data_IF_911552579802
#
_entry.id   IF_911552579802
#
_cell.length_a   1.000
_cell.length_b   1.000
_cell.length_c   1.000
_cell.angle_alpha   90.00
_cell.angle_beta   90.00
_cell.angle_gamma   90.00
#
_symmetry.space_group_name_H-M   'P 1'
#
loop_
_entity.id
_entity.type
_entity.pdbx_description
1 polymer ?
#
# COMPACT_ATOMS: atom_id res chain seq x y z
N UNK A 1 21.35 -25.86 32.58
CA UNK A 1 20.84 -24.97 31.69
C UNK A 1 19.41 -23.99 32.21
N UNK A 2 19.48 -22.80 32.44
CA UNK A 2 18.11 -22.23 33.05
C UNK A 2 17.04 -22.08 32.10
N UNK A 3 15.83 -22.97 32.57
CA UNK A 3 14.80 -22.82 31.40
C UNK A 3 14.67 -21.06 31.50
N UNK A 4 14.55 -20.93 30.05
CA UNK A 4 14.08 -19.28 29.89
C UNK A 4 12.79 -19.58 30.52
N UNK A 5 12.84 -18.38 31.72
CA UNK A 5 11.04 -17.84 32.40
C UNK A 5 10.60 -17.85 30.59
N UNK A 6 9.25 -18.72 30.21
CA UNK A 6 8.69 -17.52 29.33
C UNK A 6 8.23 -16.37 29.60
N UNK A 7 8.70 -14.71 28.78
CA UNK A 7 8.04 -14.04 29.04
C UNK A 7 6.44 -13.41 29.33
N UNK A 8 6.36 -13.40 30.17
CA UNK A 8 4.43 -13.10 30.88
C UNK A 8 4.42 -11.66 29.98
N UNK A 9 3.74 -11.90 28.40
CA UNK A 9 3.60 -10.25 27.62
C UNK A 9 2.26 -10.01 28.57
N UNK A 10 1.38 -10.82 28.76
CA UNK A 10 -0.04 -9.94 29.42
C UNK A 10 0.47 -9.23 30.89
N UNK A 11 1.58 -9.63 31.52
CA UNK A 11 1.90 -8.81 32.76
C UNK A 11 2.81 -7.58 32.32
N UNK A 12 3.31 -7.67 30.97
CA UNK A 12 4.38 -6.66 30.12
C UNK A 12 3.62 -5.61 30.26
N UNK A 13 2.44 -5.86 29.14
CA UNK A 13 1.05 -4.60 28.34
C UNK A 13 0.24 -4.50 29.51
N UNK A 14 0.70 -4.85 30.44
CA UNK A 14 -0.69 -4.56 31.61
C UNK A 14 -0.78 -2.81 32.00
N UNK A 15 -1.77 -2.16 32.11
CA UNK A 15 -1.17 -0.73 32.26
C UNK A 15 -0.30 0.10 31.28
N UNK A 16 0.44 -0.56 30.80
CA UNK A 16 0.46 0.53 29.21
C UNK A 16 0.14 0.77 28.56
N UNK A 17 0.77 2.07 27.56
CA UNK A 17 0.03 2.59 26.36
C UNK A 17 1.27 2.48 25.72
N UNK A 18 0.26 1.23 24.15
CA UNK A 18 0.57 1.46 23.09
C UNK A 18 0.46 2.73 21.81
N UNK A 19 1.80 2.61 21.62
CA UNK A 19 1.51 3.92 20.43
C UNK A 19 1.45 3.49 19.46
N UNK A 20 0.83 3.75 18.32
CA UNK A 20 0.34 3.62 17.16
C UNK A 20 1.18 4.97 16.08
N UNK A 21 2.15 4.66 15.38
CA UNK A 21 2.61 5.80 14.88
C UNK A 21 2.01 5.48 13.66
N UNK A 22 1.55 6.88 12.55
CA UNK A 22 1.03 6.61 11.42
C UNK A 22 1.77 7.47 10.00
N UNK A 23 2.39 7.18 9.40
CA UNK A 23 3.26 7.55 8.07
C UNK A 23 2.51 9.10 7.36
N UNK A 24 1.72 9.45 7.41
CA UNK A 24 0.88 10.03 6.89
C UNK A 24 -0.39 11.03 7.74
N UNK A 25 -0.53 12.53 7.34
CA UNK A 25 -1.39 13.13 7.85
C UNK A 25 -2.68 12.52 8.52
N UNK A 26 -3.49 13.41 9.13
CA UNK A 26 -4.94 13.03 9.69
C UNK A 26 -5.64 12.86 8.84
N UNK A 27 -6.75 12.18 9.18
CA UNK A 27 -8.22 12.04 7.98
C UNK A 27 -7.77 11.78 6.32
N UNK A 28 -6.68 11.49 6.26
CA UNK A 28 -6.49 10.45 4.85
C UNK A 28 -6.25 8.57 5.29
N UNK A 29 -6.84 7.98 4.12
CA UNK A 29 -7.04 6.40 4.21
C UNK A 29 -6.09 5.42 5.28
N UNK A 30 -4.70 6.05 5.26
CA UNK A 30 -4.40 5.47 6.09
C UNK A 30 -4.23 5.70 7.69
N UNK A 31 -4.99 6.88 7.75
CA UNK A 31 -4.78 7.60 9.19
C UNK A 31 -6.66 6.80 9.75
N UNK A 32 -7.45 6.87 9.13
CA UNK A 32 -8.52 6.37 8.77
C UNK A 32 -8.61 4.80 9.18
N UNK A 33 -7.79 3.66 8.87
CA UNK A 33 -7.40 2.64 8.64
C UNK A 33 -6.56 2.34 10.12
N UNK A 34 -5.51 3.30 10.64
CA UNK A 34 -4.65 3.31 11.66
C UNK A 34 -5.79 3.13 12.80
N UNK A 35 -6.47 4.10 12.68
CA UNK A 35 -7.54 4.41 14.07
C UNK A 35 -8.56 3.41 14.37
N UNK A 36 -9.17 2.81 13.09
CA UNK A 36 -10.27 2.00 13.34
C UNK A 36 -9.44 0.98 13.97
N UNK A 37 -8.23 0.50 13.74
CA UNK A 37 -7.72 -0.99 14.20
C UNK A 37 -7.12 -0.61 15.66
N UNK A 38 -6.66 1.05 15.68
CA UNK A 38 -6.13 1.26 17.50
C UNK A 38 -7.41 1.68 17.98
N UNK A 39 -9.08 1.71 17.78
CA UNK A 39 -9.80 1.07 18.50
C UNK A 39 -10.07 0.15 19.40
N UNK A 40 -9.33 -1.12 18.72
CA UNK A 40 -9.82 -2.61 18.92
C UNK A 40 -8.78 -3.56 19.07
N UNK A 41 -7.77 -3.18 18.56
CA UNK A 41 -6.50 -3.90 18.81
C UNK A 41 -5.96 -4.41 19.98
N UNK A 42 -6.43 -3.28 21.22
CA UNK A 42 -5.92 -3.03 22.31
C UNK A 42 -6.75 -4.61 23.11
N UNK A 43 -8.30 -4.58 22.88
CA UNK A 43 -8.69 -5.63 23.40
C UNK A 43 -8.13 -6.93 23.24
N UNK A 44 -7.10 -7.13 22.05
CA UNK A 44 -6.54 -8.67 21.85
C UNK A 44 -5.59 -9.00 22.20
N UNK A 45 -4.87 -7.62 22.36
CA UNK A 45 -2.85 -7.77 23.29
C UNK A 45 -3.42 -8.37 24.26
N UNK A 46 -2.55 -9.09 25.03
CA UNK A 46 -2.59 -9.72 26.38
C UNK A 46 -2.46 -8.72 27.05
N UNK A 47 -2.59 -7.94 28.27
CA UNK A 47 -3.01 -7.32 29.51
C UNK A 47 -3.16 -6.33 28.94
N UNK A 48 -4.40 -5.89 27.92
CA UNK A 48 -5.60 -5.22 27.26
C UNK A 48 -4.54 -3.49 27.46
N UNK A 49 -3.48 -3.40 26.78
CA UNK A 49 -2.99 -2.04 26.46
C UNK A 49 -3.57 -0.60 26.03
N UNK A 50 -3.62 0.77 26.37
CA UNK A 50 -4.55 1.54 25.87
C UNK A 50 -3.75 1.86 24.59
N UNK A 51 -4.51 1.65 23.48
CA UNK A 51 -3.55 2.20 22.17
C UNK A 51 -3.46 3.83 21.74
N UNK A 52 -3.01 4.67 21.38
CA UNK A 52 -2.85 5.64 20.95
C UNK A 52 -2.39 6.07 19.60
N UNK A 53 -2.98 7.45 18.81
CA UNK A 53 -2.67 7.47 17.88
C UNK A 53 -1.91 8.59 17.58
N UNK A 54 -0.69 8.66 16.65
CA UNK A 54 0.57 10.10 16.53
C UNK A 54 0.18 9.64 15.44
N UNK A 55 0.50 10.79 14.07
CA UNK A 55 0.71 11.02 12.71
C UNK A 55 1.99 11.70 12.80
N UNK A 56 2.87 11.24 11.89
CA UNK A 56 4.50 11.49 11.54
C UNK A 56 4.48 11.46 10.06
N UNK A 57 4.14 12.62 9.32
CA UNK A 57 4.09 12.16 7.98
C UNK A 57 5.11 12.76 7.05
N UNK A 58 6.46 13.18 8.03
CA UNK A 58 7.29 14.13 7.25
C UNK A 58 8.06 12.65 5.75
N UNK A 59 8.33 13.57 4.66
CA UNK A 59 8.84 12.44 3.77
C UNK A 59 8.12 11.43 2.86
N UNK A 60 6.68 11.07 3.05
CA UNK A 60 6.07 10.18 2.90
C UNK A 60 5.88 8.88 4.03
N UNK A 61 6.05 9.06 5.04
CA UNK A 61 6.52 8.68 6.54
C UNK A 61 8.11 8.21 6.38
N UNK A 62 8.99 7.89 5.81
CA UNK A 62 10.42 8.21 5.17
C UNK A 62 11.28 8.67 6.47
N UNK A 63 10.74 8.93 7.42
CA UNK A 63 11.51 9.85 8.65
C UNK A 63 11.14 9.33 9.56
N UNK A 64 9.41 8.80 9.88
CA UNK A 64 9.52 8.16 11.03
C UNK A 64 9.66 6.60 10.67
N UNK A 65 9.89 5.93 9.57
CA UNK A 65 10.76 4.17 9.53
C UNK A 65 11.63 4.40 10.02
N UNK A 66 12.56 5.58 9.63
CA UNK A 66 14.06 5.66 9.59
C UNK A 66 14.64 5.70 11.12
N UNK A 67 13.28 6.91 11.59
CA UNK A 67 13.45 7.16 13.25
C UNK A 67 12.91 5.50 14.36
N UNK A 68 12.10 4.92 14.08
CA UNK A 68 11.54 3.63 14.23
C UNK A 68 12.85 2.31 14.23
N UNK A 69 13.44 2.56 12.83
CA UNK A 69 14.23 1.39 12.98
C UNK A 69 15.51 1.73 13.87
N UNK A 70 15.66 3.11 14.00
CA UNK A 70 17.24 3.22 14.48
C UNK A 70 17.31 3.56 16.12
N UNK A 71 16.17 4.40 16.48
CA UNK A 71 15.68 4.98 17.56
C UNK A 71 14.47 4.45 18.35
N UNK A 72 13.77 4.17 18.09
CA UNK A 72 12.45 3.64 18.11
C UNK A 72 12.51 2.32 19.30
N UNK A 73 11.81 2.41 20.27
CA UNK A 73 11.53 1.23 21.56
C UNK A 73 11.22 0.17 20.83
N UNK A 74 12.42 -0.87 21.50
CA UNK A 74 12.11 -2.23 20.92
C UNK A 74 12.30 -3.03 21.89
N UNK A 75 10.77 -2.57 22.43
CA UNK A 75 10.00 -3.48 23.58
C UNK A 75 8.55 -3.60 23.00
N UNK A 76 8.22 -3.67 21.72
CA UNK A 76 6.92 -3.77 21.92
C UNK A 76 5.62 -2.88 22.20
N UNK A 77 6.20 -1.58 22.84
CA UNK A 77 4.93 -0.36 22.98
C UNK A 77 4.73 0.18 21.52
N UNK A 78 5.52 0.11 20.22
CA UNK A 78 5.28 0.95 19.04
C UNK A 78 4.66 0.07 18.25
N UNK A 79 3.56 0.36 17.32
CA UNK A 79 3.48 -0.40 16.47
C UNK A 79 3.03 0.82 15.22
N UNK A 80 3.93 0.66 13.77
CA UNK A 80 3.93 1.58 12.67
C UNK A 80 3.27 1.14 11.86
N UNK A 81 1.82 2.30 11.49
CA UNK A 81 1.13 2.30 10.09
C UNK A 81 1.38 2.84 8.90
N UNK A 82 2.76 2.61 7.73
CA UNK A 82 3.60 3.46 7.41
C UNK A 82 2.39 3.29 6.37
N UNK A 83 3.09 3.54 4.73
CA UNK A 83 2.24 4.28 2.88
C UNK A 83 2.69 2.22 2.68
N UNK A 84 2.33 1.85 2.12
CA UNK A 84 2.86 0.69 0.69
C UNK A 84 3.88 1.19 0.27
N UNK A 85 4.52 2.17 0.22
CA UNK A 85 5.68 2.17 -0.67
C UNK A 85 6.61 1.50 0.38
N UNK A 86 6.76 1.63 1.62
CA UNK A 86 7.50 1.53 2.10
C UNK A 86 8.64 0.43 2.40
N UNK A 87 7.90 -0.83 2.12
CA UNK A 87 8.45 -2.14 2.06
C UNK A 87 9.61 -2.00 1.26
N UNK A 88 9.38 -1.47 0.27
CA UNK A 88 10.36 -1.59 -1.27
C UNK A 88 10.85 -0.33 -1.29
N UNK A 89 10.92 0.59 -0.17
CA UNK A 89 12.01 2.10 -0.67
C UNK A 89 13.35 2.20 -0.24
N UNK A 90 14.17 0.78 0.81
CA UNK A 90 15.24 0.49 0.18
C UNK A 90 16.20 0.23 -0.63
N UNK A 91 15.15 -0.54 -1.87
CA UNK A 91 15.64 -0.82 -2.91
C UNK A 91 15.43 0.15 -3.79
N UNK A 92 14.36 1.30 -3.47
CA UNK A 92 13.91 2.27 -5.03
C UNK A 92 14.75 3.63 -4.52
N UNK A 93 14.87 3.90 -2.96
CA UNK A 93 15.80 4.97 -2.58
C UNK A 93 16.26 5.21 -1.08
N UNK A 94 17.53 4.55 -1.79
CA UNK A 94 18.26 4.30 -0.91
C UNK A 94 19.10 4.96 0.08
N UNK A 95 19.31 6.41 -0.89
CA UNK A 95 19.93 7.36 0.27
C UNK A 95 18.40 7.62 1.31
N UNK A 96 17.37 8.20 0.99
CA UNK A 96 16.06 8.27 2.02
C UNK A 96 15.97 7.61 2.98
N UNK A 97 15.77 6.02 2.59
CA UNK A 97 15.46 5.12 2.98
C UNK A 97 16.61 4.15 3.93
N UNK A 98 17.04 4.41 5.26
CA UNK A 98 17.72 3.72 6.49
C UNK A 98 17.39 3.30 6.90
N UNK A 99 16.70 2.23 6.43
CA UNK A 99 16.70 0.93 7.01
C UNK A 99 16.34 -0.38 6.51
N UNK A 100 16.38 -1.57 6.55
CA UNK A 100 16.51 -3.28 6.21
C UNK A 100 14.74 -3.57 6.45
N UNK A 101 14.26 -3.20 4.97
CA UNK A 101 12.81 -3.79 5.49
C UNK A 101 12.33 -4.91 6.07
N UNK A 102 12.81 -5.77 5.50
CA UNK A 102 13.34 -7.75 5.93
C UNK A 102 13.37 -7.63 7.28
N UNK A 103 14.18 -6.92 8.30
CA UNK A 103 14.39 -6.61 9.62
C UNK A 103 13.35 -6.19 10.19
N UNK A 104 12.25 -5.21 9.74
CA UNK A 104 11.31 -4.65 10.75
C UNK A 104 10.05 -6.55 10.65
N UNK A 105 9.46 -6.21 12.17
CA UNK A 105 8.53 -7.26 12.40
C UNK A 105 7.24 -7.03 11.91
N UNK A 106 6.70 -7.12 10.81
CA UNK A 106 5.07 -6.67 9.98
C UNK A 106 4.78 -7.72 11.14
N UNK A 107 3.84 -7.04 11.05
CA UNK A 107 2.03 -7.27 11.87
C UNK A 107 1.06 -7.85 11.16
N UNK A 108 0.79 -7.09 10.28
CA UNK A 108 -0.23 -7.57 9.46
C UNK A 108 -0.33 -6.37 8.83
N UNK A 109 -1.48 -6.41 7.54
CA UNK A 109 -2.26 -5.13 6.39
C UNK A 109 -3.37 -5.50 6.77
N UNK A 110 -4.20 -4.30 6.72
CA UNK A 110 -5.72 -4.72 6.81
C UNK A 110 -6.20 -4.93 5.80
N UNK A 111 -5.58 -4.15 4.83
CA UNK A 111 -6.25 -4.74 3.00
C UNK A 111 -5.39 -5.27 1.89
N UNK A 112 -6.01 -5.90 1.03
CA UNK A 112 -4.94 -6.25 -0.06
C UNK A 112 -5.64 -4.98 -0.95
N UNK A 113 -5.60 -4.32 -2.02
CA UNK A 113 -6.00 -3.44 -2.61
C UNK A 113 -5.48 -3.32 -4.17
N UNK A 114 -6.86 -4.30 -5.24
CA UNK A 114 -6.47 -3.91 -6.63
C UNK A 114 -6.60 -2.22 -7.18
N UNK A 115 -5.17 -1.79 -7.75
CA UNK A 115 -5.15 -0.80 -8.46
C UNK A 115 -6.07 -0.65 -10.29
N UNK A 116 -5.96 0.63 -10.50
CA UNK A 116 -7.01 0.22 -12.17
C UNK A 116 -6.19 1.04 -12.77
N UNK A 117 -6.14 1.29 -14.16
CA UNK A 117 -6.12 2.22 -15.04
C UNK A 117 -7.50 2.60 -15.85
N UNK A 118 -8.25 3.53 -15.45
CA UNK A 118 -9.24 3.97 -16.62
C UNK A 118 -9.48 5.27 -17.50
N UNK A 119 -9.91 5.11 -18.23
CA UNK A 119 -10.36 6.23 -19.18
C UNK A 119 -11.53 6.50 -19.46
N UNK A 120 -11.62 7.79 -19.69
CA UNK A 120 -12.89 8.72 -19.49
C UNK A 120 -13.65 8.14 -20.95
N UNK A 121 -15.13 8.19 -20.92
CA UNK A 121 -15.89 7.23 -22.00
C UNK A 121 -15.63 8.30 -23.71
N UNK A 122 -15.15 9.69 -23.61
CA UNK A 122 -14.93 10.10 -24.67
C UNK A 122 -13.04 10.18 -25.00
N UNK A 123 -12.70 9.51 -24.39
CA UNK A 123 -11.45 9.31 -24.83
C UNK A 123 -11.18 8.23 -26.33
N UNK A 124 -9.81 8.22 -26.85
CA UNK A 124 -9.53 7.67 -27.80
C UNK A 124 -9.03 6.40 -27.48
N UNK A 125 -8.64 6.34 -26.18
CA UNK A 125 -8.62 4.79 -25.92
C UNK A 125 -9.14 4.10 -24.84
N UNK A 126 -10.15 3.08 -25.23
CA UNK A 126 -11.11 2.17 -24.13
C UNK A 126 -10.47 1.05 -24.07
N UNK A 127 -9.45 0.62 -24.49
CA UNK A 127 -8.75 -0.91 -24.09
C UNK A 127 -7.35 -1.01 -23.94
N UNK A 128 -6.66 -1.91 -23.41
CA UNK A 128 -5.12 -1.88 -23.31
C UNK A 128 -4.95 -2.65 -24.34
N UNK A 129 -5.70 -2.60 -25.31
CA UNK A 129 -5.18 -2.97 -26.95
C UNK A 129 -4.84 -1.52 -27.62
N UNK A 130 -5.88 -0.51 -27.31
CA UNK A 130 -5.46 0.93 -27.42
C UNK A 130 -4.34 1.57 -27.18
N UNK A 131 -4.31 1.48 -25.56
CA UNK A 131 -3.12 1.63 -24.66
C UNK A 131 -2.05 1.36 -25.59
N UNK A 132 -1.86 -0.04 -26.17
CA UNK A 132 -0.98 -0.23 -26.34
C UNK A 132 -0.02 0.76 -28.22
N UNK A 133 -0.92 1.42 -28.77
CA UNK A 133 -1.48 2.02 -30.20
C UNK A 133 -1.49 3.48 -29.69
N UNK A 134 -2.29 3.99 -29.09
CA UNK A 134 -2.81 5.29 -29.14
C UNK A 134 -2.40 5.85 -27.73
N UNK A 135 -1.95 7.34 -27.50
CA UNK A 135 -1.67 7.79 -26.47
C UNK A 135 -3.08 7.71 -25.62
N UNK A 136 -2.70 7.75 -23.85
CA UNK A 136 -3.71 8.06 -22.61
C UNK A 136 -3.45 9.26 -22.33
N UNK A 137 -4.07 10.44 -22.21
CA UNK A 137 -3.45 11.62 -20.77
C UNK A 137 -4.32 11.56 -19.90
N UNK A 138 -3.08 10.89 -19.23
CA UNK A 138 -3.70 10.38 -17.44
C UNK A 138 -2.73 11.60 -16.21
N UNK A 139 -4.09 12.03 -15.45
CA UNK A 139 -3.56 13.08 -14.84
C UNK A 139 -3.06 12.18 -13.39
N UNK A 140 -2.04 12.56 -13.14
CA UNK A 140 -1.56 12.30 -11.09
C UNK A 140 -0.99 13.70 -10.68
N UNK A 141 -0.77 12.92 -9.38
CA UNK A 141 -0.35 14.04 -8.59
C UNK A 141 1.26 13.96 -7.87
N UNK A 142 1.79 13.47 -7.10
CA UNK A 142 3.65 14.16 -7.03
C UNK A 142 3.84 12.58 -7.52
N UNK A 143 5.18 12.80 -7.74
CA UNK A 143 6.02 11.07 -8.18
C UNK A 143 6.24 10.33 -6.62
N UNK A 144 6.13 9.26 -7.28
CA UNK A 144 6.58 7.92 -5.67
C UNK A 144 5.04 7.52 -5.55
N UNK A 145 3.67 8.34 -6.14
CA UNK A 145 2.67 7.77 -5.88
C UNK A 145 2.38 6.52 -7.53
N UNK A 146 1.46 5.92 -6.97
CA UNK A 146 0.56 4.75 -7.99
C UNK A 146 0.07 5.72 -9.21
N UNK A 147 -0.20 7.44 -9.22
CA UNK A 147 -0.78 7.64 -10.59
C UNK A 147 -0.06 8.22 -11.15
N UNK A 148 1.71 8.35 -10.61
CA UNK A 148 2.55 8.01 -11.25
C UNK A 148 3.33 7.14 -11.87
N UNK A 149 3.79 6.32 -10.74
CA UNK A 149 4.71 4.60 -10.53
C UNK A 149 4.13 3.81 -11.86
N UNK A 150 2.81 3.32 -11.55
CA UNK A 150 2.12 2.16 -12.17
C UNK A 150 2.47 2.81 -13.74
N UNK A 151 2.20 3.74 -14.17
CA UNK A 151 1.84 4.14 -15.60
C UNK A 151 3.43 4.17 -16.49
N UNK A 152 4.59 4.79 -15.45
CA UNK A 152 5.95 4.81 -15.60
C UNK A 152 5.94 3.08 -16.07
N UNK A 153 6.19 2.46 -15.35
CA UNK A 153 6.36 1.45 -15.20
C UNK A 153 6.12 0.12 -16.57
N UNK A 154 4.57 0.44 -16.64
CA UNK A 154 3.73 -0.01 -17.59
C UNK A 154 4.25 0.32 -19.13
N UNK A 155 4.66 1.86 -19.19
CA UNK A 155 5.33 2.17 -20.50
C UNK A 155 6.33 1.36 -20.61
N UNK A 156 7.40 1.75 -19.35
CA UNK A 156 8.78 0.77 -19.69
C UNK A 156 8.96 -0.39 -20.00
N UNK A 157 7.90 -0.98 -19.47
CA UNK A 157 7.94 -2.89 -19.40
C UNK A 157 7.07 -3.62 -20.69
N UNK A 158 5.88 -2.58 -20.30
CA UNK A 158 5.16 -3.40 -21.62
C UNK A 158 4.37 -2.80 -22.54
N UNK A 159 5.45 -1.55 -22.88
CA UNK A 159 5.00 -0.25 -23.96
C UNK A 159 3.80 0.00 -24.13
N UNK A 160 3.06 0.71 -23.20
CA UNK A 160 2.07 1.18 -22.98
C UNK A 160 2.36 3.02 -23.90
N UNK A 161 1.25 3.40 -23.57
CA UNK A 161 1.38 4.81 -24.18
C UNK A 161 0.67 5.64 -23.13
N UNK A 162 0.60 5.86 -21.78
CA UNK A 162 0.30 6.77 -20.53
C UNK A 162 1.22 8.06 -20.80
N UNK A 163 0.81 9.36 -21.07
CA UNK A 163 1.31 10.19 -20.82
C UNK A 163 0.57 10.91 -19.51
N UNK A 164 1.45 11.15 -18.69
CA UNK A 164 1.39 11.64 -17.38
C UNK A 164 1.44 13.16 -17.49
N UNK A 165 0.49 13.76 -16.70
CA UNK A 165 -0.10 15.41 -16.60
C UNK A 165 0.33 14.74 -15.05
N UNK A 166 1.40 15.63 -14.51
CA UNK A 166 1.51 16.05 -13.41
C UNK A 166 0.89 17.30 -12.50
N UNK A 167 1.21 17.61 -11.22
CA UNK A 167 1.10 18.89 -10.45
C UNK A 167 -0.62 18.44 -10.03
N UNK A 168 -1.63 18.20 -9.63
CA UNK A 168 -2.79 18.00 -9.35
C UNK A 168 -2.49 17.42 -8.02
N UNK A 169 -3.28 18.46 -7.02
CA UNK A 169 -3.07 18.38 -5.43
C UNK A 169 -4.11 17.25 -5.13
N UNK A 170 -4.86 16.49 -5.92
CA UNK A 170 -5.56 15.54 -5.44
C UNK A 170 -6.20 15.02 -6.54
N UNK A 171 -7.36 13.42 -6.25
CA UNK A 171 -7.74 13.29 -7.35
C UNK A 171 -9.20 13.43 -7.84
N UNK A 172 -9.69 13.97 -6.50
CA UNK A 172 -10.73 15.07 -7.01
C UNK A 172 -10.17 16.26 -8.02
N UNK A 173 -9.14 17.18 -7.96
CA UNK A 173 -9.28 17.84 -8.91
C UNK A 173 -8.96 17.54 -10.53
N UNK A 174 -8.32 16.20 -10.49
CA UNK A 174 -8.18 15.02 -11.82
C UNK A 174 -9.45 15.05 -12.48
N UNK A 175 -10.21 14.68 -11.52
CA UNK A 175 -11.87 14.04 -12.06
C UNK A 175 -12.62 15.13 -12.53
N UNK A 176 -12.01 16.51 -12.10
CA UNK A 176 -12.84 17.55 -12.76
C UNK A 176 -12.01 18.15 -14.21
N UNK A 177 -10.56 17.68 -14.07
CA UNK A 177 -9.49 18.10 -15.47
C UNK A 177 -10.26 17.15 -16.27
N UNK A 178 -10.28 15.80 -16.11
CA UNK A 178 -11.35 14.97 -17.07
C UNK A 178 -12.56 15.54 -17.54
N UNK A 179 -13.34 15.71 -16.67
CA UNK A 179 -14.88 16.37 -17.39
C UNK A 179 -15.17 17.07 -18.19
N UNK A 180 -13.69 17.94 -17.66
CA UNK A 180 -13.27 19.27 -18.95
C UNK A 180 -12.79 18.98 -20.30
N UNK A 181 -12.12 17.63 -20.00
CA UNK A 181 -11.40 17.57 -21.21
C UNK A 181 -9.62 17.69 -21.41
N UNK A 182 -8.89 18.21 -20.27
CA UNK A 182 -8.33 18.43 -19.73
C UNK A 182 -7.19 16.85 -19.88
N UNK A 183 -7.32 16.18 -19.23
CA UNK A 183 -7.05 14.82 -19.15
C UNK A 183 -8.21 13.56 -19.37
N UNK A 184 -7.66 12.68 -20.28
CA UNK A 184 -8.47 11.53 -20.73
C UNK A 184 -8.61 10.00 -19.79
N UNK A 185 -7.87 9.98 -18.40
CA UNK A 185 -8.09 8.97 -17.58
C UNK A 185 -7.05 9.18 -16.30
N UNK A 186 -7.32 8.16 -15.61
CA UNK A 186 -6.23 7.99 -14.45
C UNK A 186 -5.51 6.73 -14.75
N UNK A 187 -4.12 6.65 -14.44
CA UNK A 187 -3.21 5.07 -15.21
C UNK A 187 -3.02 4.44 -13.83
N UNK A 188 -3.34 4.78 -12.63
CA UNK A 188 -3.35 3.63 -11.21
C UNK A 188 -3.92 4.56 -10.13
N UNK A 189 -4.82 4.22 -9.66
CA UNK A 189 -5.79 4.30 -8.54
C UNK A 189 -6.18 3.07 -7.66
N UNK A 190 -6.43 2.96 -6.53
CA UNK A 190 -7.19 2.17 -5.92
C UNK A 190 -8.39 1.70 -6.62
N UNK A 191 -8.88 0.71 -6.69
CA UNK A 191 -10.73 0.01 -7.42
C UNK A 191 -11.69 0.25 -6.18
N UNK A 192 -10.92 0.39 -5.16
CA UNK A 192 -12.04 0.82 -4.22
C UNK A 192 -12.39 2.15 -3.88
N UNK A 193 -11.03 2.91 -3.65
CA UNK A 193 -11.35 4.69 -3.97
C UNK A 193 -12.37 4.94 -5.40
N UNK A 194 -11.82 4.44 -6.10
CA UNK A 194 -13.41 5.05 -7.35
C UNK A 194 -14.82 4.13 -7.22
N UNK A 195 -14.77 2.79 -6.20
CA UNK A 195 -16.22 2.25 -5.88
C UNK A 195 -16.53 3.58 -4.91
N UNK A 196 -15.73 4.51 -4.26
CA UNK A 196 -16.19 5.22 -3.02
C UNK A 196 -16.34 6.59 -3.84
N UNK A 197 -15.79 6.80 -4.01
CA UNK A 197 -15.62 8.61 -4.79
C UNK A 197 -16.51 9.11 -6.08
N UNK A 198 -16.46 8.58 -6.81
CA UNK A 198 -17.09 8.62 -8.20
C UNK A 198 -18.10 7.20 -8.82
N UNK A 199 -18.91 6.45 -7.54
CA UNK A 199 -19.82 5.43 -8.24
C UNK A 199 -20.78 5.55 -9.10
N UNK A 200 -21.23 7.02 -9.42
CA UNK A 200 -22.04 7.58 -10.29
C UNK A 200 -21.61 6.99 -12.16
N UNK A 201 -19.85 7.31 -12.12
CA UNK A 201 -19.50 7.51 -13.50
C UNK A 201 -19.22 5.73 -13.48
N UNK A 202 -19.46 5.13 -13.03
CA UNK A 202 -19.28 3.67 -12.90
C UNK A 202 -20.80 3.00 -13.74
N UNK A 203 -21.83 3.60 -12.69
CA UNK A 203 -22.93 3.26 -12.80
C UNK A 203 -23.53 4.16 -14.97
N UNK A 204 -22.97 4.91 -14.71
CA UNK A 204 -23.29 5.94 -15.93
C UNK A 204 -22.30 5.81 -17.05
N UNK A 205 -21.39 4.24 -16.81
CA UNK A 205 -20.83 4.05 -17.95
C UNK A 205 -19.80 5.68 -18.13
N UNK A 206 -19.64 6.34 -17.69
CA UNK A 206 -18.75 7.37 -17.58
C UNK A 206 -16.82 6.70 -18.03
N UNK A 207 -16.92 5.74 -17.02
CA UNK A 207 -15.40 5.39 -17.11
C UNK A 207 -15.23 3.95 -17.50
N UNK A 208 -14.72 3.67 -18.59
CA UNK A 208 -13.66 2.21 -18.73
C UNK A 208 -12.63 1.92 -18.35
N UNK A 209 -12.41 0.74 -17.38
CA UNK A 209 -11.65 0.34 -16.72
C UNK A 209 -10.81 -0.30 -17.89
N UNK A 210 -9.41 -0.14 -18.14
CA UNK A 210 -8.90 -0.57 -19.63
C UNK A 210 -8.00 -1.60 -19.05
N UNK A 211 -7.41 -1.88 -17.45
CA UNK A 211 -6.50 -2.85 -16.99
C UNK A 211 -6.51 -2.20 -15.69
N UNK A 212 -5.90 -3.32 -14.80
CA UNK A 212 -5.37 -3.64 -13.73
C UNK A 212 -4.23 -4.19 -13.05
N UNK A 213 -3.65 -3.40 -12.08
CA UNK A 213 -2.59 -3.53 -11.90
C UNK A 213 -2.82 -4.47 -10.21
N UNK A 214 -1.60 -5.23 -10.42
CA UNK A 214 -2.08 -6.64 -8.78
C UNK A 214 -1.05 -8.08 -9.29
N UNK A 215 -0.71 -9.08 -8.31
CA UNK A 215 -0.14 -10.24 -8.61
C UNK A 215 -0.92 -10.89 -9.13
N UNK A 216 -2.63 -10.82 -9.16
CA UNK A 216 -3.68 -11.65 -9.18
C UNK A 216 -4.78 -10.67 -9.88
N UNK A 217 -5.54 -11.92 -10.61
CA UNK A 217 -6.77 -10.85 -11.13
C UNK A 217 -8.27 -10.53 -10.01
N UNK A 218 -8.45 -9.55 -10.43
CA UNK A 218 -9.57 -9.20 -9.33
C UNK A 218 -10.87 -9.42 -9.78
N UNK A 219 -11.65 -10.80 -9.27
CA UNK A 219 -12.94 -11.32 -10.01
C UNK A 219 -13.77 -10.02 -9.79
N UNK A 220 -13.94 -9.10 -9.27
CA UNK A 220 -15.08 -7.98 -9.76
C UNK A 220 -14.52 -7.48 -11.05
N UNK A 221 -13.20 -7.65 -11.89
CA UNK A 221 -12.48 -6.80 -12.75
C UNK A 221 -12.27 -8.01 -13.80
N UNK A 222 -13.15 -8.90 -13.72
CA UNK A 222 -12.88 -10.15 -14.64
C UNK A 222 -12.79 -9.78 -16.15
N UNK A 223 -13.21 -8.51 -16.63
CA UNK A 223 -13.08 -7.75 -17.68
C UNK A 223 -12.09 -7.30 -18.17
N UNK A 224 -11.25 -6.81 -17.06
CA UNK A 224 -10.06 -5.62 -17.45
C UNK A 224 -8.71 -6.85 -17.41
N UNK A 225 -7.54 -7.00 -18.10
CA UNK A 225 -6.82 -7.78 -18.27
C UNK A 225 -5.67 -7.01 -17.16
N UNK A 226 -4.90 -8.38 -16.40
CA UNK A 226 -3.85 -7.37 -15.58
C UNK A 226 -2.64 -7.38 -16.16
N UNK A 227 -2.11 -5.87 -16.05
CA UNK A 227 -0.47 -5.82 -16.78
C UNK A 227 0.28 -6.72 -16.33
N UNK A 228 0.45 -7.47 -15.48
CA UNK A 228 1.58 -8.66 -15.20
C UNK A 228 1.17 -9.78 -16.28
N UNK A 229 0.22 -9.57 -16.63
CA UNK A 229 -0.28 -11.09 -17.78
C UNK A 229 0.43 -10.63 -19.06
N UNK A 230 0.63 -9.21 -19.25
CA UNK A 230 1.71 -8.57 -20.68
C UNK A 230 3.37 -8.73 -20.40
N UNK A 231 3.89 -9.15 -19.31
CA UNK A 231 5.13 -9.48 -19.02
C UNK A 231 5.80 -10.50 -20.33
N UNK A 232 6.46 -9.94 -21.11
CA UNK A 232 7.03 -10.82 -22.47
C UNK A 232 8.18 -11.71 -21.56
N UNK A 233 8.93 -11.29 -21.00
CA UNK A 233 10.29 -11.72 -20.70
C UNK A 233 10.04 -11.56 -18.82
N UNK A 234 11.19 -12.53 -18.56
CA UNK A 234 11.05 -12.82 -17.01
C UNK A 234 11.73 -11.73 -16.01
N UNK A 235 12.51 -11.22 -16.85
CA UNK A 235 12.82 -10.21 -16.34
C UNK A 235 11.75 -8.83 -15.91
N UNK A 236 11.08 -8.80 -17.33
CA UNK A 236 9.84 -7.60 -17.39
C UNK A 236 8.83 -8.01 -15.70
N UNK A 237 8.82 -9.31 -15.93
CA UNK A 237 7.81 -10.07 -15.12
C UNK A 237 8.47 -9.68 -13.68
N UNK A 238 9.45 -9.79 -13.48
CA UNK A 238 10.20 -9.69 -12.18
C UNK A 238 10.02 -8.13 -11.37
N UNK A 239 10.21 -7.30 -12.36
CA UNK A 239 10.24 -5.80 -12.65
C UNK A 239 8.65 -5.46 -11.71
N UNK A 240 7.78 -6.11 -13.01
CA UNK A 240 6.52 -5.19 -12.41
C UNK A 240 5.91 -5.82 -11.30
N UNK A 241 6.12 -7.61 -11.14
CA UNK A 241 5.88 -8.13 -9.85
C UNK A 241 6.74 -7.21 -8.71
N UNK A 242 7.72 -6.74 -8.55
CA UNK A 242 8.10 -5.98 -7.26
C UNK A 242 7.24 -4.53 -7.66
N UNK A 243 7.16 -3.84 -8.38
CA UNK A 243 5.96 -3.06 -8.26
C UNK A 243 4.80 -3.01 -7.92
N UNK A 244 4.34 -4.23 -8.29
CA UNK A 244 2.62 -4.57 -8.15
C UNK A 244 2.72 -5.17 -6.55
N UNK A 245 3.57 -5.50 -6.13
CA UNK A 245 3.42 -6.22 -4.62
C UNK A 245 2.50 -5.25 -3.71
N UNK A 246 3.28 -4.05 -3.89
CA UNK A 246 2.34 -2.94 -3.02
C UNK A 246 0.99 -3.21 -2.69
N UNK A 247 -0.01 -3.93 -4.30
CA UNK A 247 -0.97 -4.38 -3.87
C UNK A 247 -1.66 -5.14 -2.86
N UNK A 248 -0.57 -6.05 -2.30
CA UNK A 248 -0.56 -7.62 -1.33
C UNK A 248 -0.94 -6.71 -0.02
N UNK A 249 -0.23 -5.68 0.13
CA UNK A 249 -0.22 -5.08 1.63
C UNK A 249 -0.39 -3.44 1.24
N UNK A 250 -1.85 -3.15 1.28
CA UNK A 250 -2.40 -2.07 0.95
C UNK A 250 -2.53 -1.03 2.07
N UNK A 251 -2.32 -1.52 3.45
CA UNK A 251 -2.13 -0.82 4.48
C UNK A 251 -1.41 -1.85 5.53
N UNK A 252 -0.01 -1.69 5.36
CA UNK A 252 0.44 -2.36 6.17
C UNK A 252 0.85 -1.71 8.07
N UNK A 253 1.04 -2.93 8.72
CA UNK A 253 1.45 -2.54 10.00
C UNK A 253 3.00 -3.38 10.38
N UNK A 254 3.86 -2.40 11.53
CA UNK A 254 4.63 -2.93 11.82
C UNK A 254 5.40 -2.88 13.08
N UNK A 255 6.16 -3.81 13.82
CA UNK A 255 7.09 -3.01 14.96
C UNK A 255 8.10 -3.17 14.65
N UNK A 256 9.49 -2.41 15.57
CA UNK A 256 10.82 -1.98 14.92
C UNK A 256 11.58 -2.91 15.14
N UNK A 257 12.73 -3.35 14.21
CA UNK A 257 13.68 -4.37 14.61
C UNK A 257 13.61 -4.82 16.60
N UNK A 258 14.32 -6.13 16.50
CA UNK A 258 14.98 -6.28 17.46
C UNK A 258 13.53 -6.39 18.96
N UNK A 259 12.15 -6.04 18.94
CA UNK A 259 11.57 -6.29 19.74
C UNK A 259 11.63 -7.91 19.94
N UNK A 260 11.56 -8.89 21.38
CA UNK A 260 11.13 -9.78 21.75
C UNK A 260 10.46 -10.91 20.56
N UNK A 261 10.51 -11.98 20.32
CA UNK A 261 9.73 -12.89 19.53
C UNK A 261 8.05 -12.72 20.13
N UNK A 262 8.04 -13.22 21.35
CA UNK A 262 6.98 -13.58 22.27
C UNK A 262 6.03 -12.38 22.26
N UNK A 263 6.34 -11.08 22.13
CA UNK A 263 5.41 -9.69 21.99
C UNK A 263 5.13 -10.02 20.42
N UNK A 264 6.13 -9.98 19.80
CA UNK A 264 5.72 -9.65 18.04
C UNK A 264 4.24 -10.49 17.64
N UNK A 265 4.87 -11.96 18.03
CA UNK A 265 3.61 -13.16 18.13
C UNK A 265 2.42 -12.57 18.64
N UNK A 266 2.52 -12.45 19.82
CA UNK A 266 1.45 -11.89 20.70
C UNK A 266 0.70 -10.16 19.64
N UNK A 267 1.49 -9.42 19.06
CA UNK A 267 0.92 -8.44 18.18
C UNK A 267 0.16 -8.64 17.18
N UNK A 268 0.52 -9.75 16.37
CA UNK A 268 0.17 -10.69 15.25
C UNK A 268 -1.21 -11.28 15.46
N UNK A 269 -0.95 -12.02 16.45
CA UNK A 269 -1.99 -12.89 16.52
C UNK A 269 -3.16 -11.80 17.51
N UNK A 270 -3.29 -10.71 18.21
CA UNK A 270 -3.69 -9.39 18.68
C UNK A 270 -4.50 -9.09 16.59
N UNK A 271 -3.76 -8.62 16.25
CA UNK A 271 -3.98 -8.04 14.82
C UNK A 271 -5.08 -8.91 14.07
N UNK A 272 -4.55 -10.12 13.53
CA UNK A 272 -5.14 -11.17 13.24
C UNK A 272 -6.84 -11.32 13.94
N UNK A 273 -6.61 -11.43 15.23
CA UNK A 273 -8.01 -11.36 15.64
C UNK A 273 -8.76 -10.25 15.86
N UNK A 274 -8.41 -9.19 15.63
CA UNK A 274 -8.52 -7.89 15.03
C UNK A 274 -9.65 -7.77 13.80
N UNK A 275 -8.93 -8.12 12.88
CA UNK A 275 -9.34 -8.23 11.60
C UNK A 275 -10.86 -9.41 11.61
N UNK A 276 -10.98 -10.17 12.91
CA UNK A 276 -11.95 -10.98 12.80
C UNK A 276 -13.63 -10.61 14.19
N UNK A 277 -13.29 -9.51 14.16
CA UNK A 277 -13.63 -9.04 15.43
C UNK A 277 -14.78 -8.51 14.83
N UNK A 278 -16.47 -8.65 15.44
CA UNK A 278 -17.74 -8.11 14.92
C UNK A 278 -17.45 -6.65 15.14
N UNK A 279 -17.30 -6.27 16.24
CA UNK A 279 -17.19 -4.58 16.52
C UNK A 279 -16.51 -3.99 15.44
N UNK A 280 -15.36 -4.53 15.02
CA UNK A 280 -13.95 -3.89 14.26
C UNK A 280 -14.68 -3.82 12.89
N UNK A 281 -15.18 -4.48 12.69
CA UNK A 281 -15.71 -5.29 11.12
C UNK A 281 -17.10 -4.54 10.77
N UNK A 282 -17.73 -4.10 11.90
CA UNK A 282 -19.17 -3.33 11.78
C UNK A 282 -18.94 -1.65 11.70
N UNK A 283 -17.52 -1.48 12.62
CA UNK A 283 -16.97 0.30 12.25
C UNK A 283 -16.21 0.92 11.20
N UNK A 284 -15.72 -0.97 10.55
CA UNK A 284 -15.18 -0.40 8.92
C UNK A 284 -16.01 -0.68 8.08
N UNK A 285 -16.96 -1.12 8.19
CA UNK A 285 -18.59 -1.05 7.30
C UNK A 285 -19.33 0.51 7.65
N UNK A 286 -19.40 1.06 8.96
CA UNK A 286 -19.51 1.93 9.14
C UNK A 286 -18.48 3.66 8.39
N UNK A 287 -17.26 3.24 8.14
CA UNK A 287 -16.15 4.19 7.99
C UNK A 287 -15.95 3.90 6.49
N UNK A 288 -16.62 3.06 5.81
CA UNK A 288 -16.74 2.33 4.18
C UNK A 288 -15.03 2.14 4.39
N UNK A 289 -14.36 1.20 5.20
CA UNK A 289 -12.92 0.88 4.79
C UNK A 289 -13.54 -0.88 4.75
N UNK A 290 -12.49 -1.12 3.10
CA UNK A 290 -12.36 -2.20 2.36
C UNK A 290 -11.34 -3.30 3.28
N UNK A 291 -11.95 -3.93 3.84
CA UNK A 291 -11.25 -5.36 4.98
C UNK A 291 -10.86 -6.51 3.61
N UNK A 292 -9.56 -6.92 3.15
CA UNK A 292 -9.35 -7.84 2.96
C UNK A 292 -7.82 -8.00 3.21
N UNK A 293 -7.84 -8.29 4.66
CA UNK A 293 -6.39 -8.93 5.31
C UNK A 293 -5.15 -9.51 5.12
N UNK A 294 -4.37 -9.46 5.01
CA UNK A 294 -2.95 -10.33 5.32
C UNK A 294 -2.57 -10.81 6.50
N UNK A 295 -1.93 -11.57 7.01
CA UNK A 295 -0.89 -11.84 8.24
C UNK A 295 0.00 -11.09 8.06
N UNK A 296 0.93 -11.15 9.68
CA UNK A 296 1.85 -10.43 9.87
C UNK A 296 3.09 -11.23 8.92
N UNK A 297 2.98 -12.92 8.57
CA UNK A 297 3.86 -13.90 8.20
C UNK A 297 3.64 -13.71 6.58
N UNK A 298 2.26 -13.56 6.25
CA UNK A 298 2.29 -13.66 4.35
C UNK A 298 2.93 -12.15 4.22
N UNK A 299 2.86 -10.68 5.13
CA UNK A 299 3.67 -9.64 4.61
C UNK A 299 5.50 -9.75 4.86
N UNK A 300 5.77 -10.25 5.79
CA UNK A 300 7.18 -10.63 5.95
C UNK A 300 7.39 -11.32 4.96
N UNK A 301 7.13 -12.51 4.28
CA UNK A 301 7.62 -13.40 3.26
C UNK A 301 7.92 -12.80 2.25
N UNK A 302 6.65 -12.12 2.07
CA UNK A 302 6.47 -11.09 1.10
C UNK A 302 7.80 -10.27 1.07
N UNK A 303 7.96 -9.11 1.71
CA UNK A 303 8.86 -8.38 1.98
C UNK A 303 10.26 -8.79 1.98
N UNK A 304 10.36 -10.33 2.58
CA UNK A 304 11.67 -10.91 2.43
C UNK A 304 11.74 -11.31 1.15
N UNK A 305 11.04 -11.83 0.62
CA UNK A 305 11.05 -12.26 -1.19
C UNK A 305 11.66 -10.66 -1.60
N UNK A 306 10.89 -9.67 -1.53
CA UNK A 306 11.00 -7.87 -2.55
C UNK A 306 12.36 -7.85 -2.51
N UNK A 307 13.32 -8.19 -1.05
CA UNK A 307 14.35 -7.28 -0.35
C UNK A 307 15.39 -8.07 -1.48
N UNK A 308 14.89 -9.59 -1.26
CA UNK A 308 15.86 -10.59 -2.54
C UNK A 308 15.73 -10.22 -3.76
N UNK A 309 14.83 -9.28 -4.72
CA UNK A 309 15.03 -9.18 -5.57
C UNK A 309 16.58 -8.41 -6.66
N UNK A 310 16.68 -9.28 -7.37
CA UNK A 310 18.23 -9.31 -8.15
C UNK A 310 18.57 -7.30 -8.74
N UNK A 311 19.65 -6.93 -8.00
CA UNK A 311 19.95 -5.90 -8.70
C UNK A 311 19.56 -5.10 -10.02
N UNK A 312 19.84 -5.93 -10.63
CA UNK A 312 19.75 -5.52 -12.01
C UNK A 312 18.25 -4.99 -12.63
N UNK A 313 17.57 -6.01 -11.59
CA UNK A 313 15.83 -5.69 -11.81
C UNK A 313 15.73 -4.45 -11.21
N UNK A 314 16.36 -4.50 -9.99
CA UNK A 314 15.97 -3.14 -8.99
C UNK A 314 16.86 -1.99 -9.77
N UNK A 315 17.45 -2.03 -10.57
CA UNK A 315 18.23 -1.00 -11.46
C UNK A 315 17.27 -0.66 -12.71
N UNK A 316 16.70 -1.79 -13.11
CA UNK A 316 16.12 -1.20 -14.30
C UNK A 316 14.60 -0.22 -14.02
N UNK A 317 14.23 -0.88 -12.52
CA UNK A 317 12.82 -0.44 -11.81
C UNK A 317 13.08 1.27 -11.82
N UNK A 318 14.26 1.35 -11.02
CA UNK A 318 14.75 2.98 -10.82
C UNK A 318 14.53 3.61 -11.94
N UNK A 319 15.40 3.07 -13.00
CA UNK A 319 15.66 3.85 -14.49
C UNK A 319 14.27 4.05 -14.66
N UNK A 320 13.38 3.25 -14.68
CA UNK A 320 11.69 3.50 -15.26
C UNK A 320 11.10 4.52 -14.43
N UNK A 321 11.19 4.57 -12.78
CA UNK A 321 10.92 5.83 -12.03
C UNK A 321 11.34 7.25 -12.27
N UNK A 322 12.25 7.05 -12.87
CA UNK A 322 13.56 8.58 -13.17
C UNK A 322 12.83 8.84 -14.19
N UNK A 323 12.85 8.08 -15.45
CA UNK A 323 11.69 8.78 -17.08
C UNK A 323 11.50 9.25 -16.49
N UNK A 324 11.48 10.88 -16.81
CA UNK A 324 10.52 12.12 -17.27
C UNK A 324 9.85 11.80 -18.09
N UNK A 325 8.58 11.82 -18.19
CA UNK A 325 7.83 11.33 -18.91
C UNK A 325 7.66 12.94 -20.09
#
# INVERSE_FOLDING_TARGET
>A
MPANAQEDVAAFYRGKQLRMVVGTGPGGGYDLFARAVARHIGNHIPGNPTVIVQNQAAAGGLVMVNQLYSLGPKDGTVIAAPINGIPTAPLLEPAAARFDSAKLNWIGSTNRETYVAYAWHAAPVQSLADLMQKELIVGATAAGTTLVDFPLVANKFLRTRFKIVRGYDSTPQINVAMERGEVEGIGGIGWQAVKTTIPQWIADKKITVIAQYGLHRDPELALAPTMLELAKTDADRQALTMMFARTEYGRPYFAPPDVPSARVEALRRAFDATMKDREFIADAVQLQLDLSPSTGEEVQALVAKLASTPADIVARVRAALEASP
#
